data_IF_776726928746
#
_entry.id   IF_776726928746
#
_cell.length_a   1.000
_cell.length_b   1.000
_cell.length_c   1.000
_cell.angle_alpha   90.00
_cell.angle_beta   90.00
_cell.angle_gamma   90.00
#
_symmetry.space_group_name_H-M   'P 1'
#
loop_
_entity.id
_entity.type
_entity.pdbx_description
1 polymer ?
#
# COMPACT_ATOMS: atom_id res chain seq x y z
N UNK A 1 19.51 5.94 -14.82
CA UNK A 1 18.81 5.41 -15.87
C UNK A 1 17.84 4.41 -14.79
N UNK A 2 16.47 4.87 -15.80
CA UNK A 2 15.35 3.91 -14.82
C UNK A 2 15.54 2.24 -15.59
N UNK A 3 15.15 1.16 -14.12
CA UNK A 3 15.49 0.03 -14.74
C UNK A 3 13.50 0.16 -15.09
N UNK A 4 13.76 -1.03 -16.45
CA UNK A 4 11.92 -1.70 -17.15
C UNK A 4 11.19 -2.28 -16.11
N UNK A 5 10.02 -2.35 -15.88
CA UNK A 5 9.68 -3.23 -14.82
C UNK A 5 9.24 -4.58 -16.21
N UNK A 6 9.53 -5.73 -15.09
CA UNK A 6 9.14 -7.13 -15.90
C UNK A 6 7.50 -7.07 -15.89
N UNK A 7 6.84 -6.85 -14.98
CA UNK A 7 5.53 -7.11 -14.92
C UNK A 7 4.81 -5.54 -14.53
N UNK A 8 3.74 -5.32 -15.01
CA UNK A 8 2.81 -3.95 -14.82
C UNK A 8 1.66 -4.54 -14.49
N UNK A 9 0.87 -4.05 -13.53
CA UNK A 9 -0.50 -4.25 -13.41
C UNK A 9 -1.37 -3.74 -12.35
N UNK A 10 -3.09 -4.20 -12.34
CA UNK A 10 -3.38 -3.09 -11.08
C UNK A 10 -4.45 -4.26 -10.84
N UNK A 11 -5.01 -3.72 -9.22
CA UNK A 11 -5.74 -4.27 -8.74
C UNK A 11 -7.20 -3.30 -8.62
N UNK A 12 -8.09 -3.68 -9.06
CA UNK A 12 -9.34 -2.76 -8.41
C UNK A 12 -9.98 -3.62 -7.24
N UNK A 13 -10.25 -2.45 -5.97
CA UNK A 13 -10.91 -2.78 -4.55
C UNK A 13 -11.95 -1.94 -4.56
N UNK A 14 -12.80 -2.15 -3.83
CA UNK A 14 -13.95 -1.42 -3.47
C UNK A 14 -13.68 -1.25 -1.86
N UNK A 15 -13.91 -0.34 -1.67
CA UNK A 15 -14.15 -0.17 0.38
C UNK A 15 -15.35 -0.05 0.64
N UNK A 16 -15.72 -0.95 1.87
CA UNK A 16 -16.82 0.10 2.81
C UNK A 16 -16.05 1.00 3.68
N UNK A 17 -17.21 1.50 4.51
CA UNK A 17 -16.80 2.82 5.91
C UNK A 17 -17.90 2.27 6.65
N UNK A 18 -17.00 2.51 8.04
CA UNK A 18 -17.97 2.75 9.06
C UNK A 18 -17.42 4.18 9.64
N UNK A 19 -18.69 4.66 10.36
CA UNK A 19 -18.70 5.70 10.86
C UNK A 19 -17.75 6.34 12.11
N UNK A 20 -16.47 6.64 12.44
CA UNK A 20 -16.08 6.94 13.89
C UNK A 20 -16.05 7.93 14.36
N UNK A 21 -16.42 7.87 15.88
CA UNK A 21 -16.12 9.40 16.49
C UNK A 21 -14.33 9.48 16.46
N UNK A 22 -13.59 10.75 15.95
CA UNK A 22 -12.61 11.32 16.35
C UNK A 22 -12.11 11.30 17.60
N UNK A 23 -11.69 10.49 18.43
CA UNK A 23 -10.78 10.39 19.40
C UNK A 23 -9.61 10.45 19.38
N UNK A 24 -8.69 10.49 20.23
CA UNK A 24 -7.39 11.11 20.60
C UNK A 24 -6.47 9.79 19.54
N UNK A 25 -7.10 8.63 19.16
CA UNK A 25 -6.44 7.19 18.21
C UNK A 25 -5.99 7.67 17.18
N UNK A 26 -6.98 8.43 16.74
CA UNK A 26 -7.11 8.71 15.22
C UNK A 26 -6.24 9.98 14.49
N UNK A 27 -5.38 10.58 14.37
CA UNK A 27 -4.65 12.11 14.32
C UNK A 27 -5.03 12.22 13.20
N UNK A 28 -6.43 13.36 13.56
CA UNK A 28 -6.10 13.83 12.32
C UNK A 28 -5.03 15.11 11.92
N UNK A 29 -4.46 15.40 10.97
CA UNK A 29 -3.45 16.51 10.92
C UNK A 29 -4.83 17.74 10.83
N UNK A 30 -4.37 18.76 11.80
CA UNK A 30 -4.43 20.29 11.85
C UNK A 30 -5.33 20.91 10.87
N UNK A 31 -6.46 20.63 10.62
CA UNK A 31 -7.33 21.85 10.61
C UNK A 31 -8.40 22.27 11.64
N UNK A 32 -9.16 22.91 12.34
CA UNK A 32 -10.10 23.01 13.49
C UNK A 32 -11.18 22.46 12.97
N UNK A 33 -11.50 21.19 12.89
CA UNK A 33 -12.70 20.21 12.51
C UNK A 33 -13.65 20.69 13.15
N UNK A 34 -14.89 20.96 12.53
CA UNK A 34 -16.07 20.89 12.84
C UNK A 34 -16.19 20.11 14.24
N UNK A 35 -16.82 20.32 15.50
CA UNK A 35 -17.06 19.09 16.45
C UNK A 35 -18.60 18.45 15.99
N UNK A 36 -18.78 18.80 14.04
CA UNK A 36 -20.25 17.94 14.13
C UNK A 36 -19.72 17.50 12.73
N UNK A 37 -18.61 17.60 12.20
CA UNK A 37 -17.99 16.46 11.09
C UNK A 37 -18.04 15.53 11.33
N UNK A 38 -18.55 14.40 10.95
CA UNK A 38 -18.13 12.69 10.46
C UNK A 38 -17.48 11.92 10.19
N UNK A 39 -17.01 11.34 10.72
CA UNK A 39 -15.79 10.70 10.15
C UNK A 39 -15.68 9.22 9.71
N UNK A 40 -15.49 8.83 8.83
CA UNK A 40 -15.58 7.51 8.51
C UNK A 40 -14.06 6.98 8.22
N UNK A 41 -14.34 5.18 8.69
CA UNK A 41 -13.15 4.68 8.38
C UNK A 41 -13.19 4.09 7.07
N UNK A 42 -12.44 3.93 6.35
CA UNK A 42 -12.47 2.79 5.08
C UNK A 42 -11.63 1.91 4.96
N UNK A 43 -12.11 0.77 4.87
CA UNK A 43 -11.57 -0.48 4.08
C UNK A 43 -11.67 -1.05 3.31
N UNK A 44 -10.82 -2.07 2.61
CA UNK A 44 -11.53 -2.85 1.78
C UNK A 44 -12.77 -3.58 2.00
N UNK A 45 -13.54 -4.14 1.03
CA UNK A 45 -14.59 -4.71 1.45
C UNK A 45 -14.31 -6.03 1.40
N UNK A 46 -13.50 -6.65 0.48
CA UNK A 46 -12.68 -7.77 0.60
C UNK A 46 -11.48 -7.92 1.27
N UNK A 47 -11.38 -7.89 2.30
CA UNK A 47 -10.25 -7.93 3.44
C UNK A 47 -9.54 -9.03 3.54
N UNK A 48 -8.17 -8.56 3.94
CA UNK A 48 -7.25 -10.15 4.45
C UNK A 48 -7.86 -10.82 6.01
N UNK A 49 -8.50 -10.13 6.64
CA UNK A 49 -9.47 -10.72 7.89
C UNK A 49 -8.76 -9.37 8.76
N UNK A 50 -7.87 -7.96 8.72
CA UNK A 50 -7.59 -7.90 9.42
C UNK A 50 -8.09 -6.07 8.84
N UNK A 51 -9.29 -6.01 8.31
CA UNK A 51 -9.08 -4.67 7.79
C UNK A 51 -8.27 -3.77 7.25
N UNK A 52 -7.00 -4.52 6.87
CA UNK A 52 -6.34 -3.68 6.96
C UNK A 52 -5.80 -3.51 5.49
N UNK A 53 -5.36 -4.41 4.47
CA UNK A 53 -5.09 -4.61 3.36
C UNK A 53 -6.47 -5.49 2.20
N UNK A 54 -6.69 -4.96 1.43
CA UNK A 54 -7.34 -6.21 0.30
C UNK A 54 -6.78 -7.23 0.28
N UNK A 55 -7.45 -8.27 0.47
CA UNK A 55 -7.30 -9.33 -0.35
C UNK A 55 -6.54 -9.68 -1.39
N UNK A 56 -7.09 -9.35 -2.29
CA UNK A 56 -5.85 -9.51 -3.22
C UNK A 56 -4.55 -9.14 -3.62
N UNK A 57 -4.14 -7.83 -3.28
CA UNK A 57 -2.93 -7.03 -2.84
C UNK A 57 -2.06 -8.65 -1.87
N UNK A 58 -2.75 -8.60 -0.61
CA UNK A 58 -1.83 -10.10 0.15
C UNK A 58 -1.85 -11.53 -0.81
N UNK A 59 -2.94 -11.11 -1.49
CA UNK A 59 -2.59 -12.69 -2.26
C UNK A 59 -1.79 -12.20 -3.22
N UNK A 60 -1.35 -11.48 -4.22
CA UNK A 60 -0.35 -10.82 -4.95
C UNK A 60 1.12 -10.70 -3.97
N UNK A 61 1.03 -10.60 -3.23
CA UNK A 61 2.33 -10.12 -2.37
C UNK A 61 2.43 -12.16 -1.81
N UNK A 62 1.84 -12.64 -1.63
CA UNK A 62 2.12 -13.88 -1.39
C UNK A 62 2.58 -14.58 -2.56
N UNK A 63 1.94 -14.45 -3.98
CA UNK A 63 2.31 -15.02 -5.27
C UNK A 63 3.97 -14.52 -5.27
N UNK A 64 4.36 -13.41 -5.13
CA UNK A 64 5.75 -12.92 -5.58
C UNK A 64 6.63 -13.30 -4.82
N UNK A 65 6.44 -13.29 -3.42
CA UNK A 65 7.66 -14.31 -2.16
C UNK A 65 8.01 -15.33 -2.82
N UNK A 66 6.52 -16.13 -3.31
CA UNK A 66 6.81 -17.71 -3.06
C UNK A 66 7.85 -18.01 -4.26
N UNK A 67 8.11 -17.13 -5.53
CA UNK A 67 9.23 -17.33 -6.55
C UNK A 67 10.32 -17.29 -5.70
N UNK A 68 11.29 -18.25 -6.61
CA UNK A 68 12.61 -18.94 -5.88
C UNK A 68 13.64 -17.46 -5.84
N UNK A 69 13.12 -16.13 -6.08
CA UNK A 69 14.23 -15.14 -6.14
C UNK A 69 13.72 -14.64 -4.87
N UNK A 70 14.99 -13.84 -3.92
CA UNK A 70 15.14 -12.81 -2.93
C UNK A 70 14.48 -11.62 -3.52
N UNK A 71 13.19 -11.44 -2.81
CA UNK A 71 12.21 -10.32 -3.30
C UNK A 71 12.22 -9.08 -2.02
N UNK A 72 12.04 -7.83 -2.50
CA UNK A 72 11.91 -6.63 -1.24
C UNK A 72 10.72 -6.03 -1.89
N UNK A 73 10.16 -5.40 -1.00
CA UNK A 73 8.38 -4.68 -0.94
C UNK A 73 8.76 -3.30 -0.84
N UNK A 74 8.17 -2.32 -2.00
CA UNK A 74 8.31 -1.36 -1.89
C UNK A 74 6.82 -0.48 -1.22
N UNK A 75 6.41 -0.08 -0.43
CA UNK A 75 4.67 0.03 -0.28
C UNK A 75 4.38 1.60 -0.56
N UNK A 76 3.80 1.82 -1.56
CA UNK A 76 3.46 3.38 -1.31
C UNK A 76 1.76 3.43 -1.32
N UNK A 77 2.25 4.41 -0.11
CA UNK A 77 0.50 4.41 0.84
C UNK A 77 0.41 6.21 -0.10
N UNK A 78 -0.39 6.28 -0.13
CA UNK A 78 -0.79 8.13 -0.61
C UNK A 78 -1.70 8.56 0.86
N UNK A 79 -2.13 8.11 1.08
CA UNK A 79 -3.12 8.50 2.29
C UNK A 79 -3.05 7.15 4.17
N UNK A 80 -1.19 7.21 3.96
CA UNK A 80 -0.69 6.52 4.94
C UNK A 80 -1.41 6.85 6.73
N UNK A 81 -2.28 5.90 7.33
CA UNK A 81 -2.62 6.39 8.76
C UNK A 81 -2.37 6.82 9.35
N UNK A 82 -2.87 7.89 10.24
CA UNK A 82 -2.67 8.83 11.45
C UNK A 82 -1.34 8.42 12.18
N UNK A 83 -1.05 7.42 12.26
CA UNK A 83 0.73 6.60 13.36
C UNK A 83 1.87 6.58 12.30
N UNK A 84 1.43 6.90 10.84
CA UNK A 84 2.12 6.12 9.82
C UNK A 84 2.17 5.22 9.03
N UNK A 85 2.75 4.97 7.83
CA UNK A 85 2.27 3.70 7.27
C UNK A 85 2.79 2.42 7.95
N UNK A 86 3.39 2.84 9.42
CA UNK A 86 3.96 1.27 10.44
C UNK A 86 2.66 0.47 10.23
N UNK A 87 1.48 1.17 10.52
CA UNK A 87 0.29 -0.20 10.54
C UNK A 87 0.38 -0.81 10.01
N UNK A 88 -0.03 -0.57 8.67
CA UNK A 88 -0.24 -0.50 7.48
C UNK A 88 0.90 -1.82 6.97
N UNK A 89 2.29 -1.31 7.45
CA UNK A 89 3.40 -1.89 6.58
C UNK A 89 3.43 -2.88 7.73
N UNK A 90 3.47 -3.02 8.48
CA UNK A 90 3.28 -4.07 9.98
C UNK A 90 2.36 -5.16 9.76
N UNK A 91 1.27 -4.74 9.26
CA UNK A 91 0.01 -5.84 9.10
C UNK A 91 0.51 -6.40 7.91
N UNK A 92 1.22 -6.08 6.79
CA UNK A 92 1.77 -7.06 5.61
C UNK A 92 2.91 -7.77 5.64
N UNK A 93 3.74 -7.35 6.85
CA UNK A 93 5.16 -7.77 7.34
C UNK A 93 4.45 -9.29 7.85
N UNK A 94 3.64 -8.91 8.79
CA UNK A 94 3.00 -10.36 9.65
C UNK A 94 1.82 -11.18 8.05
N UNK A 95 1.25 -10.59 7.20
CA UNK A 95 0.70 -11.42 6.34
C UNK A 95 1.79 -12.09 5.21
N UNK A 96 3.03 -11.59 4.98
CA UNK A 96 3.70 -11.84 4.29
C UNK A 96 5.02 -11.91 4.53
N UNK A 97 5.50 -13.08 5.40
CA UNK A 97 7.18 -12.68 6.02
C UNK A 97 8.07 -13.10 4.62
N UNK A 98 7.77 -13.22 3.95
CA UNK A 98 8.97 -13.81 2.50
C UNK A 98 10.03 -12.32 2.11
N UNK A 99 9.57 -11.18 2.47
CA UNK A 99 10.18 -10.53 1.77
C UNK A 99 11.64 -10.32 2.23
N UNK A 100 12.70 -9.97 1.39
CA UNK A 100 14.08 -9.95 2.45
C UNK A 100 14.36 -8.13 2.69
N UNK A 101 13.31 -7.62 2.53
CA UNK A 101 13.76 -5.75 2.71
C UNK A 101 12.11 -5.24 2.56
N UNK A 102 11.86 -4.58 3.22
CA UNK A 102 9.99 -3.73 3.33
C UNK A 102 10.53 -1.94 3.12
N UNK A 103 10.03 -1.10 2.34
CA UNK A 103 10.47 0.33 2.56
C UNK A 103 8.73 0.70 2.36
N UNK A 104 8.39 2.06 3.23
CA UNK A 104 7.39 2.42 3.20
C UNK A 104 7.48 4.06 2.49
N UNK A 105 6.64 4.28 1.50
CA UNK A 105 6.77 5.45 0.81
C UNK A 105 5.48 5.90 1.08
N UNK A 106 5.64 7.18 0.36
CA UNK A 106 4.26 7.92 0.28
C UNK A 106 4.97 9.24 -0.92
N UNK A 107 4.61 8.63 -2.05
CA UNK A 107 5.02 9.40 -3.44
C UNK A 107 4.10 10.38 -3.40
N UNK A 108 2.74 10.32 -3.34
CA UNK A 108 1.84 11.62 -3.80
C UNK A 108 0.98 11.06 -4.98
N UNK A 109 1.55 10.23 -5.81
CA UNK A 109 0.95 9.63 -6.93
C UNK A 109 1.71 8.63 -7.83
N UNK A 110 0.82 7.76 -8.44
CA UNK A 110 1.47 6.77 -9.03
C UNK A 110 2.51 6.61 -10.28
N UNK A 111 3.75 6.77 -10.34
CA UNK A 111 4.69 6.78 -11.29
C UNK A 111 5.53 6.06 -11.50
N UNK A 112 5.42 4.89 -12.73
CA UNK A 112 6.24 4.10 -12.84
C UNK A 112 7.90 4.49 -13.21
N UNK A 113 8.49 5.90 -13.44
CA UNK A 113 9.57 6.06 -13.78
C UNK A 113 10.10 6.75 -12.20
N UNK A 114 9.37 6.68 -11.19
CA UNK A 114 9.73 7.09 -10.10
C UNK A 114 10.25 5.70 -9.49
N UNK A 115 9.09 4.65 -9.31
CA UNK A 115 9.19 3.16 -9.14
C UNK A 115 10.20 2.69 -10.12
N UNK A 116 10.53 2.47 -11.28
CA UNK A 116 11.98 2.30 -12.12
C UNK A 116 13.16 2.69 -11.05
N UNK A 117 13.06 4.37 -11.07
CA UNK A 117 14.23 5.13 -10.33
C UNK A 117 14.53 4.22 -8.83
N UNK A 118 13.47 4.12 -8.07
CA UNK A 118 13.52 3.19 -6.78
C UNK A 118 14.41 1.62 -7.07
N UNK A 119 13.95 1.05 -8.18
CA UNK A 119 14.16 -0.59 -8.09
C UNK A 119 15.77 -0.26 -8.96
N UNK A 120 16.23 0.69 -9.55
CA UNK A 120 17.48 0.83 -9.57
C UNK A 120 18.39 0.95 -8.57
N UNK A 121 18.15 1.66 -7.36
CA UNK A 121 18.77 2.20 -6.27
C UNK A 121 18.77 1.03 -5.43
N UNK A 122 17.52 0.25 -5.24
CA UNK A 122 17.71 -0.51 -4.48
C UNK A 122 18.13 -2.21 -4.62
N UNK A 123 17.53 -2.37 -6.00
CA UNK A 123 17.90 -3.92 -6.46
C UNK A 123 19.70 -4.01 -6.63
N UNK A 124 19.95 -5.13 -5.96
CA UNK A 124 20.95 -6.11 -5.91
C UNK A 124 21.02 -7.12 -7.33
N UNK A 125 22.18 -7.57 -7.79
CA UNK A 125 21.73 -8.93 -8.94
C UNK A 125 21.31 -9.97 -8.49
N UNK A 126 20.45 -10.53 -9.18
CA UNK A 126 19.64 -11.82 -8.71
C UNK A 126 18.82 -11.60 -7.54
N UNK A 127 18.24 -9.98 -7.46
CA UNK A 127 16.97 -9.64 -6.54
C UNK A 127 16.06 -9.24 -7.42
N UNK A 128 14.79 -9.58 -7.24
CA UNK A 128 13.62 -8.41 -7.19
C UNK A 128 12.84 -7.63 -6.37
N UNK A 129 12.14 -6.62 -6.82
CA UNK A 129 11.31 -5.85 -6.28
C UNK A 129 10.06 -5.63 -6.55
N UNK A 130 8.99 -5.55 -5.97
CA UNK A 130 7.80 -5.49 -6.36
C UNK A 130 7.22 -4.32 -5.76
N UNK A 131 7.03 -3.41 -6.20
CA UNK A 131 6.63 -2.08 -5.79
C UNK A 131 4.71 -2.09 -6.17
N UNK A 132 4.40 -1.46 -4.90
CA UNK A 132 2.54 -1.43 -4.63
C UNK A 132 1.97 -0.34 -4.37
N UNK A 133 1.71 0.33 -5.24
CA UNK A 133 0.78 1.98 -4.92
C UNK A 133 -0.40 1.78 -4.38
N UNK A 134 -0.88 2.13 -3.28
CA UNK A 134 -2.14 2.34 -2.49
C UNK A 134 -2.86 3.56 -2.58
N UNK A 135 -3.78 4.05 -3.31
CA UNK A 135 -4.42 5.21 -2.82
C UNK A 135 -5.68 5.33 -2.31
N UNK A 136 -6.12 3.73 -1.89
CA UNK A 136 -6.94 3.93 -0.94
C UNK A 136 -7.12 4.98 0.60
N UNK A 137 -7.65 5.88 0.53
CA UNK A 137 -8.12 7.03 1.71
C UNK A 137 -8.94 5.90 2.67
N UNK A 138 -8.25 5.74 3.97
CA UNK A 138 -8.06 5.26 5.13
C UNK A 138 -9.35 6.39 5.85
N UNK A 139 -9.10 6.92 6.05
CA UNK A 139 -10.31 8.28 6.73
C UNK A 139 -10.47 9.20 5.92
N UNK A 140 -12.07 9.50 5.57
CA UNK A 140 -12.27 10.27 4.82
C UNK A 140 -13.83 10.95 5.70
N UNK A 141 -14.78 12.30 5.50
CA UNK A 141 -15.70 12.62 5.73
C UNK A 141 -16.83 12.71 4.70
N UNK A 142 -16.31 11.51 4.09
CA UNK A 142 -17.28 11.29 2.61
C UNK A 142 -17.66 9.29 3.37
N UNK A 143 -18.95 8.98 3.48
CA UNK A 143 -19.26 7.65 3.84
C UNK A 143 -19.58 7.04 2.75
N UNK A 144 -19.11 7.79 1.43
CA UNK A 144 -19.15 6.80 0.20
C UNK A 144 -18.01 5.68 -0.39
N UNK A 145 -18.40 4.38 -0.54
CA UNK A 145 -17.78 3.42 -0.62
C UNK A 145 -16.77 3.82 -2.26
N UNK A 146 -15.13 3.72 -1.63
CA UNK A 146 -14.34 4.07 -2.61
C UNK A 146 -13.78 3.52 -3.34
N UNK A 147 -14.06 3.22 -4.95
CA UNK A 147 -13.45 2.49 -5.69
C UNK A 147 -11.97 3.16 -6.14
N UNK A 148 -10.88 2.27 -5.75
CA UNK A 148 -9.55 2.37 -5.57
C UNK A 148 -8.74 1.72 -6.86
N UNK A 149 -8.02 1.89 -7.44
CA UNK A 149 -7.09 1.05 -8.47
C UNK A 149 -5.69 1.20 -7.99
N UNK A 150 -5.31 0.19 -6.77
CA UNK A 150 -4.06 -0.36 -6.85
C UNK A 150 -2.80 -0.93 -7.62
N UNK A 151 -1.78 0.30 -7.99
CA UNK A 151 -0.73 -0.34 -8.80
C UNK A 151 0.45 -1.25 -8.71
N UNK A 152 0.80 -1.92 -9.56
CA UNK A 152 1.90 -2.93 -9.05
C UNK A 152 2.67 -3.09 -10.68
N UNK A 153 3.93 -3.08 -9.95
CA UNK A 153 5.22 -3.09 -10.68
C UNK A 153 6.22 -4.49 -9.95
N UNK A 154 6.33 -5.39 -10.74
CA UNK A 154 7.71 -5.77 -10.50
C UNK A 154 8.82 -5.88 -11.66
N UNK A 155 9.94 -5.58 -10.87
CA UNK A 155 10.99 -5.20 -11.26
C UNK A 155 12.40 -6.65 -10.69
N UNK A 156 13.11 -6.89 -11.66
CA UNK A 156 14.23 -7.62 -11.25
C UNK A 156 15.52 -7.27 -11.92
N UNK A 157 16.47 -7.84 -11.17
CA UNK A 157 18.32 -7.16 -11.25
C UNK A 157 18.41 -8.44 -11.88
N UNK A 158 19.14 -8.47 -13.47
CA UNK A 158 19.55 -9.42 -13.77
C UNK A 158 20.58 -10.23 -13.22
N UNK A 159 21.32 -11.20 -12.70
CA UNK A 159 22.48 -11.36 -12.40
C UNK A 159 23.92 -11.52 -13.04
#
# INVERSE_FOLDING_TARGET
>A
MTLAPLVQGQLNIVSTCEAITPDSRHFLATRELSTQARWYQHWPHIDCGERLHAKAAVDLCRRVISEPYPTQLVYDSLHPAARGATPLLQSLISQCPGFIEIWGVCSGQFDPHYAGSLANTLLQPGQRLLYLYDPLQRLSGDPTPQLATLHYLIFSAQA
#
